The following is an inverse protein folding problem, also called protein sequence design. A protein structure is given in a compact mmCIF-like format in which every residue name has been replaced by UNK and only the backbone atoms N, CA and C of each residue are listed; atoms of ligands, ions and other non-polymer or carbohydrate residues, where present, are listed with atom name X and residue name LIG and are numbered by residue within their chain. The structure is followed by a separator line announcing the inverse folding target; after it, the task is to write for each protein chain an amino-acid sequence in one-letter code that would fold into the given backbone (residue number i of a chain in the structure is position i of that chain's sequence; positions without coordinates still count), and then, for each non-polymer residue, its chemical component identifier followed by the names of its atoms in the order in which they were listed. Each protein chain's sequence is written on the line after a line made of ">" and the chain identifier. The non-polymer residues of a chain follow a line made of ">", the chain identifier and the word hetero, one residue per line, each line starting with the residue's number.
data_IF_917009390485
#
_entry.id   IF_917009390485
#
_cell.length_a   1.000
_cell.length_b   1.000
_cell.length_c   1.000
_cell.angle_alpha   90.00
_cell.angle_beta   90.00
_cell.angle_gamma   90.00
#
_symmetry.space_group_name_H-M   'P 1'
#
loop_
_entity.id
_entity.type
_entity.pdbx_description
1 polymer ?
#
# COMPACT_ATOMS: atom_id res chain seq x y z
N UNK A 1 7.57 47.41 -28.47
CA UNK A 1 8.89 46.59 -27.73
C UNK A 1 8.38 44.94 -28.32
N UNK A 2 8.29 44.33 -29.32
CA UNK A 2 8.13 43.30 -30.24
C UNK A 2 8.89 41.97 -29.79
N UNK A 3 8.13 41.40 -28.60
CA UNK A 3 9.18 40.15 -28.10
C UNK A 3 9.14 38.95 -29.60
N UNK A 4 10.05 38.64 -29.80
CA UNK A 4 10.56 37.45 -30.67
C UNK A 4 10.38 36.41 -30.00
N UNK A 5 9.53 35.04 -30.37
CA UNK A 5 9.43 34.09 -30.18
C UNK A 5 10.20 33.31 -30.69
N UNK A 6 11.28 33.13 -30.82
CA UNK A 6 12.15 32.01 -31.26
C UNK A 6 11.42 30.33 -30.69
N UNK A 7 10.96 29.80 -31.97
CA UNK A 7 10.20 28.39 -31.68
C UNK A 7 11.52 27.66 -31.46
N UNK A 8 11.93 27.39 -30.07
CA UNK A 8 12.78 26.34 -29.79
C UNK A 8 11.94 24.77 -30.96
N UNK A 9 13.05 24.60 -32.15
CA UNK A 9 12.52 23.34 -32.77
C UNK A 9 13.34 22.35 -31.60
N UNK A 10 12.31 21.67 -31.26
CA UNK A 10 12.49 20.24 -29.99
C UNK A 10 12.89 19.41 -31.02
N UNK A 11 14.12 19.15 -31.18
CA UNK A 11 14.84 18.19 -31.74
C UNK A 11 14.10 16.62 -31.08
N UNK A 12 13.25 16.13 -30.89
CA UNK A 12 12.46 14.57 -30.61
C UNK A 12 14.14 13.55 -31.29
N UNK A 13 14.83 13.46 -30.43
CA UNK A 13 15.33 12.72 -30.12
C UNK A 13 14.62 11.10 -30.42
N UNK A 14 14.74 10.47 -31.33
CA UNK A 14 13.99 9.42 -31.71
C UNK A 14 14.75 8.66 -31.31
N UNK A 15 14.20 7.83 -29.99
CA UNK A 15 14.24 7.01 -29.01
C UNK A 15 14.18 6.14 -29.64
N UNK A 16 15.78 5.15 -29.83
CA UNK A 16 15.24 3.90 -30.33
C UNK A 16 14.19 3.18 -30.12
N UNK A 17 13.67 2.39 -31.59
CA UNK A 17 12.33 1.59 -31.09
C UNK A 17 12.88 0.48 -30.13
N UNK A 18 12.78 0.08 -28.87
CA UNK A 18 13.20 -1.15 -28.33
C UNK A 18 12.19 -2.24 -28.44
N UNK A 19 12.93 -3.21 -29.53
CA UNK A 19 11.74 -4.27 -29.73
C UNK A 19 12.47 -5.19 -28.64
N UNK A 20 10.99 -6.33 -28.42
CA UNK A 20 11.49 -7.48 -27.37
C UNK A 20 11.66 -8.24 -28.40
N UNK A 21 12.05 -9.76 -27.52
CA UNK A 21 11.67 -10.91 -28.07
C UNK A 21 11.16 -12.02 -27.17
N UNK A 22 10.18 -13.49 -28.09
CA UNK A 22 9.79 -13.99 -27.05
C UNK A 22 10.46 -14.10 -26.14
N UNK A 23 11.92 -15.06 -26.30
CA UNK A 23 13.09 -15.28 -25.41
C UNK A 23 13.00 -14.14 -24.06
N UNK A 24 12.95 -12.92 -24.26
CA UNK A 24 13.17 -11.43 -23.53
C UNK A 24 11.70 -11.40 -22.44
N UNK A 25 10.60 -12.20 -23.58
CA UNK A 25 9.23 -12.34 -22.65
C UNK A 25 9.05 -13.32 -21.69
N UNK A 26 10.06 -14.33 -22.02
CA UNK A 26 9.96 -15.74 -20.75
C UNK A 26 10.61 -15.39 -20.06
N UNK A 27 12.24 -14.91 -20.26
CA UNK A 27 13.16 -14.45 -19.18
C UNK A 27 12.94 -14.00 -17.95
N UNK A 28 11.58 -12.55 -18.14
CA UNK A 28 11.10 -11.95 -17.37
C UNK A 28 9.87 -12.22 -16.75
N UNK A 29 9.53 -13.16 -16.92
CA UNK A 29 8.27 -14.21 -15.88
C UNK A 29 9.03 -14.53 -15.14
N UNK A 30 8.22 -14.47 -13.62
CA UNK A 30 8.09 -15.06 -12.68
C UNK A 30 8.26 -16.69 -12.57
N UNK A 31 9.23 -17.10 -11.66
CA UNK A 31 9.52 -18.99 -11.94
C UNK A 31 8.42 -19.55 -11.59
N UNK A 32 6.81 -18.75 -10.54
CA UNK A 32 6.36 -19.81 -10.52
C UNK A 32 5.30 -19.76 -11.57
N UNK A 33 5.34 -18.95 -12.67
CA UNK A 33 4.39 -19.43 -13.68
C UNK A 33 5.05 -20.81 -14.20
N UNK A 34 6.26 -21.57 -13.95
CA UNK A 34 5.74 -23.01 -14.38
C UNK A 34 5.38 -23.76 -13.48
N UNK A 35 4.61 -23.22 -12.51
CA UNK A 35 3.61 -24.21 -11.93
C UNK A 35 2.10 -24.23 -12.19
N UNK A 36 2.31 -23.14 -13.42
CA UNK A 36 0.71 -23.38 -14.36
C UNK A 36 0.35 -24.59 -15.32
N UNK A 37 -0.73 -24.98 -15.53
CA UNK A 37 -0.71 -26.37 -15.98
C UNK A 37 -0.75 -26.46 -17.57
N UNK A 38 -0.25 -25.10 -18.00
CA UNK A 38 -0.03 -24.87 -19.39
C UNK A 38 0.84 -24.58 -20.14
N UNK A 39 2.22 -24.49 -18.72
CA UNK A 39 3.62 -24.11 -18.75
C UNK A 39 3.92 -25.19 -19.67
N UNK A 40 4.26 -26.41 -19.62
CA UNK A 40 4.67 -27.28 -20.02
C UNK A 40 4.33 -27.54 -21.90
N UNK A 41 2.99 -27.64 -21.91
CA UNK A 41 3.08 -27.28 -23.34
C UNK A 41 2.92 -26.26 -24.18
N UNK A 42 3.18 -24.79 -23.23
CA UNK A 42 3.72 -23.75 -24.17
C UNK A 42 5.11 -23.70 -23.96
N UNK A 43 5.44 -24.67 -23.66
CA UNK A 43 7.66 -24.56 -23.30
C UNK A 43 7.44 -25.33 -25.25
N UNK A 44 6.84 -26.58 -24.50
CA UNK A 44 6.72 -27.29 -26.21
C UNK A 44 6.67 -27.43 -27.39
N UNK A 45 5.72 -25.81 -27.59
CA UNK A 45 5.22 -24.99 -28.72
C UNK A 45 6.64 -24.41 -28.71
N UNK A 46 7.28 -23.64 -27.81
CA UNK A 46 8.64 -22.96 -28.31
C UNK A 46 9.90 -24.22 -28.76
N UNK A 47 9.71 -24.86 -27.92
CA UNK A 47 10.98 -26.07 -28.56
C UNK A 47 10.82 -26.74 -30.00
N UNK A 48 9.18 -26.73 -30.60
CA UNK A 48 9.00 -27.34 -32.14
C UNK A 48 9.21 -25.96 -32.54
N UNK A 49 8.95 -25.02 -32.54
CA UNK A 49 8.80 -23.73 -33.53
C UNK A 49 10.19 -23.50 -34.16
N UNK A 50 11.20 -23.82 -34.77
CA UNK A 50 12.68 -23.03 -35.06
C UNK A 50 11.86 -20.97 -35.33
N UNK A 51 12.92 -20.46 -34.67
CA UNK A 51 13.21 -19.31 -34.59
C UNK A 51 12.42 -18.65 -33.90
N UNK A 52 10.91 -19.15 -33.28
CA UNK A 52 10.39 -18.33 -32.72
C UNK A 52 10.68 -17.53 -31.30
N UNK A 53 11.84 -17.66 -30.92
CA UNK A 53 12.39 -17.42 -29.59
C UNK A 53 13.10 -15.78 -30.25
N UNK A 54 13.70 -15.35 -31.41
CA UNK A 54 13.89 -14.51 -32.46
C UNK A 54 12.56 -13.68 -32.89
N UNK A 55 11.52 -13.91 -32.86
CA UNK A 55 10.25 -12.79 -33.28
C UNK A 55 10.08 -11.66 -32.18
N UNK A 56 10.48 -10.40 -32.98
CA UNK A 56 11.04 -9.24 -32.69
C UNK A 56 9.77 -8.24 -32.82
N UNK A 57 8.97 -7.51 -31.32
CA UNK A 57 7.95 -7.16 -31.60
C UNK A 57 8.12 -6.23 -30.34
N UNK A 58 7.27 -4.78 -31.01
CA UNK A 58 7.23 -3.09 -30.32
C UNK A 58 7.13 -3.52 -28.73
N UNK A 59 7.44 -2.68 -27.41
CA UNK A 59 7.13 -2.63 -26.65
C UNK A 59 5.62 -2.78 -26.08
N UNK A 60 4.75 -1.97 -27.32
CA UNK A 60 3.49 -1.74 -27.10
C UNK A 60 2.74 -3.72 -26.81
N UNK A 61 2.90 -4.26 -27.83
CA UNK A 61 2.84 -5.86 -28.03
C UNK A 61 3.59 -6.73 -27.06
N UNK A 62 4.68 -6.25 -26.42
CA UNK A 62 5.00 -6.75 -25.37
C UNK A 62 4.23 -6.69 -23.83
N UNK A 63 3.69 -5.17 -23.45
CA UNK A 63 2.58 -5.08 -22.48
C UNK A 63 1.47 -6.01 -22.56
N UNK A 64 1.23 -5.91 -24.03
CA UNK A 64 0.13 -6.32 -24.27
C UNK A 64 -0.15 -8.18 -23.10
N UNK A 65 0.86 -8.83 -23.71
CA UNK A 65 1.06 -10.45 -23.32
C UNK A 65 1.54 -10.53 -21.83
N UNK A 66 2.83 -9.82 -22.08
CA UNK A 66 3.33 -9.33 -20.42
C UNK A 66 2.08 -9.34 -19.33
N UNK A 67 1.06 -8.35 -19.52
CA UNK A 67 -0.32 -8.24 -18.75
C UNK A 67 -1.20 -9.26 -19.43
N UNK A 68 -1.54 -9.90 -20.02
CA UNK A 68 -2.10 -10.37 -20.65
C UNK A 68 -3.65 -10.67 -21.02
N UNK A 69 -3.83 -9.35 -21.20
CA UNK A 69 -4.72 -8.63 -21.61
C UNK A 69 -5.75 -8.76 -22.84
N UNK A 70 -5.16 -9.34 -23.59
CA UNK A 70 -5.48 -9.38 -25.24
C UNK A 70 -6.59 -11.12 -24.78
N UNK A 71 -7.92 -11.11 -25.05
CA UNK A 71 -8.93 -11.97 -25.37
C UNK A 71 -8.56 -12.79 -25.90
N UNK A 72 -8.97 -14.12 -26.43
CA UNK A 72 -8.91 -15.22 -27.14
C UNK A 72 -9.48 -14.99 -28.60
N UNK A 73 -10.34 -14.10 -28.42
CA UNK A 73 -10.96 -13.62 -29.54
C UNK A 73 -10.32 -12.59 -30.85
N UNK A 74 -9.05 -11.80 -30.02
CA UNK A 74 -8.41 -11.02 -30.25
C UNK A 74 -6.97 -11.56 -30.65
N UNK A 75 -6.97 -12.41 -30.43
CA UNK A 75 -5.81 -13.18 -30.59
C UNK A 75 -4.93 -12.45 -32.42
N UNK A 76 -6.23 -13.21 -33.39
CA UNK A 76 -5.65 -13.03 -34.93
C UNK A 76 -5.40 -11.57 -35.21
N UNK A 77 -6.08 -10.77 -34.34
CA UNK A 77 -5.97 -9.06 -34.80
C UNK A 77 -4.51 -8.86 -33.95
N UNK A 78 -4.01 -9.50 -33.17
CA UNK A 78 -2.93 -9.24 -32.52
C UNK A 78 -1.39 -10.01 -33.46
N UNK A 79 -2.29 -10.90 -33.59
CA UNK A 79 -0.96 -11.46 -35.10
C UNK A 79 -0.86 -10.51 -36.10
N UNK A 80 -1.55 -10.55 -36.81
CA UNK A 80 -2.03 -9.33 -37.95
C UNK A 80 -1.22 -7.79 -37.67
N UNK A 81 -1.81 -7.39 -36.29
CA UNK A 81 -1.30 -6.19 -35.94
C UNK A 81 -0.04 -6.10 -36.01
N UNK A 82 1.04 -7.24 -35.28
CA UNK A 82 2.11 -7.12 -34.88
C UNK A 82 3.33 -7.70 -35.86
N UNK A 83 2.55 -8.61 -36.47
CA UNK A 83 3.03 -9.61 -37.91
C UNK A 83 4.11 -10.77 -36.99
N UNK A 84 3.04 -11.16 -36.01
CA UNK A 84 3.87 -12.12 -34.91
C UNK A 84 2.91 -13.75 -35.79
N UNK A 85 3.74 -14.56 -35.66
CA UNK A 85 3.38 -15.75 -36.42
C UNK A 85 2.57 -16.28 -35.50
N UNK A 86 1.64 -16.98 -36.14
CA UNK A 86 0.14 -17.61 -36.02
C UNK A 86 0.83 -19.40 -35.28
N UNK A 87 1.13 -19.14 -33.59
CA UNK A 87 1.82 -20.37 -33.23
C UNK A 87 1.31 -20.57 -31.90
N UNK A 88 0.89 -21.92 -31.28
CA UNK A 88 0.35 -22.02 -30.29
C UNK A 88 0.88 -21.90 -29.09
N UNK A 89 1.77 -20.91 -29.07
CA UNK A 89 2.63 -20.55 -28.29
C UNK A 89 1.70 -19.38 -27.45
N UNK A 90 1.32 -18.38 -28.35
CA UNK A 90 1.35 -16.80 -27.66
C UNK A 90 -0.44 -17.68 -26.73
N UNK A 91 -1.20 -18.38 -27.53
CA UNK A 91 -2.73 -18.56 -26.76
C UNK A 91 -2.41 -19.38 -25.75
N UNK A 92 -1.41 -20.84 -25.41
CA UNK A 92 -0.91 -20.65 -24.19
C UNK A 92 -0.05 -19.97 -23.48
N UNK A 93 0.47 -19.45 -23.78
CA UNK A 93 1.25 -18.01 -22.79
C UNK A 93 0.02 -16.77 -22.31
N UNK A 94 -0.83 -16.45 -22.74
CA UNK A 94 -1.69 -16.05 -22.38
C UNK A 94 -2.58 -16.73 -21.52
N UNK A 95 -2.82 -17.74 -21.58
CA UNK A 95 -3.56 -18.56 -20.60
C UNK A 95 -3.04 -19.19 -19.22
N UNK A 96 -1.45 -19.43 -19.29
CA UNK A 96 -0.75 -19.66 -18.29
C UNK A 96 -0.32 -18.24 -17.40
N UNK A 97 -0.02 -17.21 -17.84
CA UNK A 97 0.45 -15.78 -17.52
C UNK A 97 -1.65 -15.26 -16.96
N UNK A 98 -2.58 -15.82 -17.65
CA UNK A 98 -4.04 -15.40 -16.84
C UNK A 98 -4.12 -16.04 -15.74
N UNK A 99 -3.89 -17.13 -15.46
CA UNK A 99 -3.70 -18.26 -14.32
C UNK A 99 -2.75 -17.93 -13.12
N UNK A 100 -1.44 -17.75 -13.44
CA UNK A 100 -0.98 -16.97 -12.93
C UNK A 100 -1.35 -15.58 -12.06
N UNK A 101 -1.83 -14.44 -12.58
CA UNK A 101 -2.20 -13.07 -12.47
C UNK A 101 -3.53 -13.27 -11.58
N UNK A 102 -4.74 -14.33 -11.74
CA UNK A 102 -5.42 -14.59 -11.19
C UNK A 102 -5.19 -15.25 -9.57
N UNK A 103 -4.15 -16.17 -9.97
CA UNK A 103 -3.93 -16.91 -8.56
C UNK A 103 -3.05 -15.63 -7.46
N UNK A 104 -2.42 -15.37 -8.17
CA UNK A 104 -1.82 -13.51 -7.48
C UNK A 104 -2.49 -13.17 -6.77
N UNK A 105 -3.53 -12.68 -7.64
CA UNK A 105 -4.74 -11.59 -6.75
C UNK A 105 -5.58 -12.11 -6.04
N UNK A 106 -5.77 -13.63 -5.81
CA UNK A 106 -6.27 -14.29 -4.99
C UNK A 106 -5.25 -14.39 -3.80
N UNK A 107 -4.60 -14.88 -4.07
CA UNK A 107 -3.38 -14.46 -3.02
C UNK A 107 -3.00 -13.12 -2.36
N UNK A 108 -3.18 -12.24 -2.85
CA UNK A 108 -3.43 -10.44 -2.67
C UNK A 108 -4.60 -10.46 -1.84
N UNK A 109 -5.39 -10.64 -2.31
CA UNK A 109 -7.25 -10.93 -1.58
C UNK A 109 -7.41 -11.47 -0.42
N UNK A 110 -6.50 -12.89 -0.16
CA UNK A 110 -6.68 -13.73 0.85
C UNK A 110 -5.46 -13.02 1.97
N UNK A 111 -4.38 -12.28 1.46
CA UNK A 111 -3.56 -11.66 2.78
C UNK A 111 -4.20 -10.61 2.82
N UNK A 112 -5.13 -9.69 2.23
CA UNK A 112 -6.06 -8.41 2.65
C UNK A 112 -6.75 -8.58 3.89
N UNK A 113 -7.36 -9.71 2.86
CA UNK A 113 -8.96 -10.70 4.30
C UNK A 113 -8.19 -10.72 5.39
N UNK A 114 -6.93 -11.49 5.63
CA UNK A 114 -6.80 -11.89 6.53
C UNK A 114 -5.68 -10.64 7.83
N UNK A 115 -5.25 -10.03 7.13
CA UNK A 115 -4.79 -8.35 7.29
C UNK A 115 -6.12 -7.80 8.04
N UNK A 116 -7.01 -7.90 7.59
CA UNK A 116 -8.42 -7.03 8.19
C UNK A 116 -9.25 -8.05 9.16
N UNK A 117 -9.17 -9.14 9.20
CA UNK A 117 -9.55 -9.93 10.33
C UNK A 117 -8.33 -9.91 11.65
N UNK A 118 -7.44 -9.36 11.62
CA UNK A 118 -6.28 -8.84 12.76
C UNK A 118 -6.88 -7.66 12.69
N UNK A 119 -6.73 -6.91 12.22
CA UNK A 119 -7.32 -5.52 12.87
C UNK A 119 -8.03 -5.51 13.24
N UNK A 120 -9.21 -6.47 13.02
CA UNK A 120 -10.81 -6.17 13.82
C UNK A 120 -10.58 -6.43 15.04
N UNK A 121 -9.69 -7.94 15.34
CA UNK A 121 -9.63 -8.48 16.31
C UNK A 121 -8.43 -7.84 17.40
N UNK A 122 -7.70 -6.37 17.19
CA UNK A 122 -7.42 -5.88 18.13
C UNK A 122 -8.26 -5.35 19.21
N UNK A 123 -7.38 -4.90 20.38
CA UNK A 123 -7.95 -3.97 21.27
C UNK A 123 -9.06 -3.02 21.11
N UNK A 124 -10.08 -2.70 21.69
CA UNK A 124 -10.89 -1.27 20.96
C UNK A 124 -10.75 -0.14 20.79
N UNK A 125 -9.50 -0.05 21.83
CA UNK A 125 -8.98 1.71 21.81
C UNK A 125 -7.77 1.62 20.44
N UNK A 126 -6.97 0.44 20.56
CA UNK A 126 -6.35 0.40 19.08
C UNK A 126 -6.80 0.31 17.92
N UNK A 127 -8.17 -0.47 17.55
CA UNK A 127 -8.93 -0.29 16.36
C UNK A 127 -9.26 1.00 16.27
N UNK A 128 -9.87 1.84 17.40
CA UNK A 128 -10.46 2.89 17.31
C UNK A 128 -9.22 3.92 16.97
N UNK A 129 -8.06 3.98 17.37
CA UNK A 129 -6.86 4.57 16.69
C UNK A 129 -6.55 4.53 15.40
N UNK A 130 -6.81 3.36 15.21
CA UNK A 130 -6.63 2.51 13.49
C UNK A 130 -7.14 3.16 12.58
N UNK A 131 -8.63 3.31 13.15
CA UNK A 131 -9.55 3.85 12.25
C UNK A 131 -9.45 5.35 12.29
N UNK A 132 -9.22 6.10 12.83
CA UNK A 132 -9.59 7.38 13.43
C UNK A 132 -7.86 8.07 12.13
N UNK A 133 -7.01 7.54 12.36
CA UNK A 133 -5.93 8.05 11.52
C UNK A 133 -5.91 7.93 10.24
N UNK A 134 -7.05 6.75 9.72
CA UNK A 134 -6.95 6.49 8.41
C UNK A 134 -8.45 7.87 8.05
N UNK A 135 -9.33 7.94 8.55
CA UNK A 135 -10.33 8.90 8.80
C UNK A 135 -9.65 10.74 8.49
N UNK A 136 -8.69 10.08 9.36
CA UNK A 136 -8.03 11.69 9.13
C UNK A 136 -7.57 12.06 8.05
N UNK A 137 -6.17 11.20 7.64
CA UNK A 137 -5.27 11.14 6.09
C UNK A 137 -6.08 11.62 5.63
N UNK A 138 -7.23 10.81 5.17
CA UNK A 138 -8.56 10.85 3.78
C UNK A 138 -8.98 12.12 3.28
N UNK A 139 -9.48 12.74 5.47
CA UNK A 139 -9.95 14.17 5.39
C UNK A 139 -8.70 15.06 4.60
N UNK A 140 -7.84 14.75 4.86
CA UNK A 140 -6.30 15.83 4.23
C UNK A 140 -6.14 15.30 3.09
N UNK A 141 -6.49 14.46 2.67
CA UNK A 141 -5.88 14.21 1.01
C UNK A 141 -7.05 14.46 -0.02
N UNK A 142 -6.44 15.11 -1.50
CA UNK A 142 -7.64 15.73 -1.63
C UNK A 142 -8.36 14.84 -2.56
N UNK A 143 -7.76 13.80 -3.12
CA UNK A 143 -8.88 12.43 -3.45
C UNK A 143 -9.45 11.65 -2.18
N UNK A 144 -9.66 12.10 -1.04
CA UNK A 144 -9.88 11.06 -0.09
C UNK A 144 -9.43 9.94 0.10
N UNK A 145 -8.02 9.65 -0.41
CA UNK A 145 -7.51 8.56 -0.46
C UNK A 145 -6.59 8.40 1.26
N UNK A 146 -6.25 7.44 1.36
CA UNK A 146 -5.04 7.06 2.62
C UNK A 146 -3.32 6.48 2.04
N UNK A 147 -2.65 7.10 1.51
CA UNK A 147 -1.57 6.49 0.99
C UNK A 147 -0.12 6.38 2.26
N UNK A 148 -0.70 7.17 3.38
CA UNK A 148 0.38 7.12 4.26
C UNK A 148 0.13 5.91 5.16
N UNK A 149 -1.34 5.92 5.49
CA UNK A 149 -1.93 4.62 6.08
C UNK A 149 -1.41 3.39 5.47
N UNK A 150 -1.75 3.36 3.75
CA UNK A 150 -1.65 1.98 3.66
C UNK A 150 -0.34 1.77 3.32
N UNK A 151 0.77 2.62 3.69
CA UNK A 151 2.38 1.96 3.58
C UNK A 151 2.96 1.86 5.32
N UNK A 152 2.22 2.22 5.77
CA UNK A 152 2.54 2.52 7.48
C UNK A 152 2.04 2.32 8.89
N UNK A 153 0.80 2.54 8.16
CA UNK A 153 -0.39 1.61 9.41
C UNK A 153 -0.83 0.16 9.27
N UNK A 154 -0.99 0.03 7.42
CA UNK A 154 -1.75 -1.28 6.69
C UNK A 154 -0.77 -2.40 7.16
N UNK A 155 -1.45 -3.46 7.51
CA UNK A 155 -0.37 -4.87 7.32
C UNK A 155 -0.27 -4.86 6.16
N UNK A 156 0.59 -4.81 5.19
CA UNK A 156 0.26 -5.29 3.89
C UNK A 156 1.30 -6.69 3.58
N UNK A 157 1.17 -7.62 4.80
CA UNK A 157 1.86 -9.12 4.14
C UNK A 157 1.47 -9.70 6.07
N UNK A 158 1.75 -10.97 5.67
CA UNK A 158 0.89 -11.82 6.41
C UNK A 158 1.78 -11.81 8.08
N UNK A 159 3.19 -11.75 7.83
CA UNK A 159 4.33 -11.27 8.60
C UNK A 159 3.57 -9.89 9.73
N UNK A 160 3.53 -8.87 8.91
CA UNK A 160 3.42 -7.72 9.48
C UNK A 160 2.15 -8.03 10.49
N UNK A 161 1.15 -8.18 9.35
CA UNK A 161 -0.19 -8.64 10.35
C UNK A 161 -0.09 -9.67 11.64
N UNK A 162 0.57 -10.39 11.32
CA UNK A 162 1.39 -11.40 12.95
C UNK A 162 1.30 -10.32 13.89
N UNK A 163 2.96 -9.80 13.83
CA UNK A 163 3.17 -8.73 14.46
C UNK A 163 2.09 -7.80 14.88
N UNK A 164 1.14 -7.31 14.33
CA UNK A 164 0.68 -6.32 15.17
C UNK A 164 -0.32 -7.03 16.20
N UNK A 165 -0.53 -7.87 15.60
CA UNK A 165 -1.04 -9.18 16.91
C UNK A 165 -0.39 -9.38 18.55
N UNK A 166 0.70 -9.32 18.23
CA UNK A 166 1.46 -9.01 19.33
C UNK A 166 1.95 -8.06 20.08
N UNK A 167 1.89 -7.45 19.63
CA UNK A 167 2.36 -5.89 19.50
C UNK A 167 1.64 -5.55 21.11
N UNK A 168 2.68 -4.74 21.95
CA UNK A 168 2.23 -4.42 23.87
C UNK A 168 2.24 -3.03 22.90
N UNK A 169 1.65 -2.06 24.06
CA UNK A 169 1.18 -0.80 24.34
C UNK A 169 2.11 0.24 23.63
N UNK A 170 3.55 -0.25 24.35
CA UNK A 170 4.64 0.86 23.59
C UNK A 170 4.87 0.58 22.07
N UNK A 171 4.64 -0.45 21.41
CA UNK A 171 4.55 -1.11 19.70
C UNK A 171 3.83 -0.02 19.39
N UNK A 172 2.40 -0.30 19.77
CA UNK A 172 1.45 0.39 19.00
C UNK A 172 1.53 2.52 19.53
N UNK A 173 2.45 2.48 20.20
CA UNK A 173 2.87 4.39 20.14
C UNK A 173 3.95 4.64 19.64
N UNK A 174 4.73 3.62 19.26
CA UNK A 174 5.82 4.03 18.55
C UNK A 174 5.64 4.07 17.14
N UNK A 175 4.58 2.96 16.51
CA UNK A 175 3.77 2.61 14.89
C UNK A 175 2.87 4.20 15.20
N UNK A 176 2.20 4.68 15.82
CA UNK A 176 0.99 5.52 16.08
C UNK A 176 1.96 7.18 15.88
N UNK A 177 2.91 6.95 16.33
CA UNK A 177 3.92 8.72 16.66
C UNK A 177 4.78 8.50 15.42
N UNK A 178 5.26 7.22 14.86
CA UNK A 178 5.93 7.55 13.83
C UNK A 178 4.71 7.52 12.65
N UNK A 179 3.70 7.23 12.39
CA UNK A 179 2.29 7.53 11.42
C UNK A 179 2.37 9.09 11.52
N UNK A 180 2.00 9.54 12.39
CA UNK A 180 1.32 10.89 12.82
C UNK A 180 2.93 11.96 11.99
N UNK A 181 3.64 11.54 12.39
CA UNK A 181 4.93 12.52 11.99
C UNK A 181 4.86 12.44 10.61
N UNK A 182 4.79 11.58 9.88
CA UNK A 182 4.66 11.48 8.29
C UNK A 182 3.54 11.64 7.69
N UNK A 183 2.05 12.01 8.81
CA UNK A 183 0.99 12.62 8.39
C UNK A 183 1.42 14.13 8.37
N UNK A 184 2.25 14.73 9.31
CA UNK A 184 2.64 16.54 9.60
C UNK A 184 3.57 16.71 8.21
N UNK A 185 4.56 15.83 7.83
CA UNK A 185 5.72 15.48 6.79
C UNK A 185 5.01 15.81 5.68
N UNK A 186 3.92 15.34 5.53
CA UNK A 186 3.36 14.79 3.95
C UNK A 186 1.74 16.02 4.18
N UNK A 187 1.24 16.55 4.69
CA UNK A 187 0.24 17.00 4.90
C UNK A 187 -0.02 18.58 5.56
N UNK A 188 0.92 20.07 4.57
CA UNK A 188 0.67 20.75 5.59
C UNK A 188 -0.28 21.19 6.40
N UNK A 189 -1.68 21.05 5.94
CA UNK A 189 -2.82 21.11 7.11
C UNK A 189 -2.32 20.78 8.55
N UNK A 190 -1.91 19.57 8.36
CA UNK A 190 -1.85 19.02 10.04
C UNK A 190 -0.51 19.54 10.76
N UNK A 191 -0.12 20.43 11.30
CA UNK A 191 0.78 21.15 11.85
C UNK A 191 1.02 20.06 12.65
N UNK A 192 2.39 20.15 13.17
CA UNK A 192 3.05 19.37 14.43
C UNK A 192 2.88 19.57 15.80
N UNK A 193 1.91 20.66 15.99
CA UNK A 193 1.30 20.75 17.51
C UNK A 193 0.05 19.90 17.34
N UNK A 194 -1.01 19.90 16.32
CA UNK A 194 -1.62 19.09 15.66
C UNK A 194 -1.54 17.54 16.08
N UNK A 195 -0.67 17.38 15.59
CA UNK A 195 -0.06 16.28 15.46
C UNK A 195 0.31 15.31 16.89
N UNK A 196 0.50 16.35 17.52
CA UNK A 196 0.93 15.71 19.38
C UNK A 196 -0.03 15.69 20.14
N UNK A 197 -1.18 16.43 20.06
CA UNK A 197 -2.44 16.35 20.22
C UNK A 197 -3.39 14.76 19.93
N UNK A 198 -3.07 15.09 18.89
CA UNK A 198 -3.71 13.82 18.54
C UNK A 198 -3.06 12.74 18.91
N UNK A 199 -1.65 12.67 19.28
CA UNK A 199 -0.80 11.82 20.01
C UNK A 199 -0.99 11.11 21.28
N UNK A 200 -1.62 13.04 21.94
CA UNK A 200 -1.73 12.70 23.15
C UNK A 200 -3.10 12.03 23.22
N UNK A 201 -3.88 12.02 22.51
CA UNK A 201 -5.49 10.95 22.97
C UNK A 201 -5.02 9.82 22.89
N UNK A 202 -4.41 9.42 22.04
CA UNK A 202 -3.72 7.80 21.61
C UNK A 202 -2.99 7.66 22.50
N UNK A 203 -2.05 8.37 23.35
CA UNK A 203 -1.62 8.23 24.73
C UNK A 203 -2.66 7.67 25.75
N UNK A 204 -3.84 8.56 26.03
CA UNK A 204 -4.49 8.51 26.72
C UNK A 204 -5.91 7.25 26.66
N UNK A 205 -5.61 6.33 25.44
CA UNK A 205 -6.64 5.19 25.08
C UNK A 205 -7.42 5.72 24.55
N UNK A 206 -7.79 7.14 24.17
CA UNK A 206 -8.84 8.00 23.66
C UNK A 206 -8.67 8.09 22.09
N UNK A 207 -9.59 8.62 21.07
CA UNK A 207 -9.51 8.94 19.89
C UNK A 207 -10.43 10.41 19.98
N UNK A 208 -9.84 11.47 19.30
CA UNK A 208 -10.71 12.67 19.05
C UNK A 208 -11.75 12.38 18.65
N UNK A 209 -12.68 13.15 18.80
CA UNK A 209 -14.26 13.24 18.33
C UNK A 209 -14.70 13.19 17.12
N UNK A 210 -13.92 13.91 16.16
CA UNK A 210 -14.28 14.58 15.17
C UNK A 210 -12.87 14.50 14.27
N UNK A 211 -13.15 14.77 12.82
CA UNK A 211 -12.01 14.73 11.86
C UNK A 211 -12.28 16.14 11.01
N UNK A 212 -11.39 17.40 11.22
CA UNK A 212 -10.09 17.84 12.57
C UNK A 212 -10.23 17.16 13.62
N UNK A 213 -9.46 16.90 14.29
CA UNK A 213 -9.57 16.73 15.84
C UNK A 213 -9.97 17.82 16.85
N UNK A 214 -11.07 17.52 17.51
CA UNK A 214 -11.31 17.73 18.54
C UNK A 214 -11.23 18.06 20.00
N UNK A 215 -10.86 18.76 20.57
CA UNK A 215 -10.67 18.17 21.91
C UNK A 215 -11.80 17.62 22.79
N UNK A 216 -11.07 16.73 23.79
CA UNK A 216 -12.10 16.03 24.62
C UNK A 216 -12.58 17.09 25.75
N UNK A 217 -13.72 16.42 26.37
CA UNK A 217 -14.68 17.27 27.03
C UNK A 217 -13.53 16.88 28.44
N UNK A 218 -13.69 18.05 29.58
CA UNK A 218 -12.91 18.11 30.70
C UNK A 218 -13.19 16.78 31.85
N UNK A 219 -14.22 16.46 31.63
CA UNK A 219 -15.19 14.79 32.23
C UNK A 219 -14.62 13.72 31.33
N UNK A 220 -14.37 13.42 30.50
CA UNK A 220 -13.74 12.48 29.55
C UNK A 220 -11.72 12.36 29.81
N UNK A 221 -11.05 13.72 29.40
CA UNK A 221 -9.91 13.81 30.11
C UNK A 221 -9.72 13.31 31.22
N UNK A 222 -10.74 13.88 32.18
CA UNK A 222 -10.30 13.07 33.58
C UNK A 222 -10.67 11.78 33.79
N UNK A 223 -11.66 11.30 33.26
CA UNK A 223 -11.80 9.82 33.25
C UNK A 223 -10.91 9.00 32.90
N UNK A 224 -10.16 9.25 31.42
CA UNK A 224 -9.31 8.41 31.06
C UNK A 224 -8.18 8.65 31.77
N UNK A 225 -7.39 9.65 32.13
CA UNK A 225 -6.75 9.99 32.67
C UNK A 225 -6.08 9.23 34.44
N UNK A 226 -7.41 9.26 35.09
CA UNK A 226 -7.50 8.66 36.35
C UNK A 226 -7.21 7.46 35.94
N UNK A 227 -7.99 6.96 35.08
CA UNK A 227 -7.92 5.29 35.16
C UNK A 227 -6.58 5.00 34.97
N UNK A 228 -5.77 5.50 33.67
CA UNK A 228 -4.32 4.94 33.46
C UNK A 228 -3.40 5.64 34.28
N UNK A 229 -3.89 6.71 35.25
CA UNK A 229 -2.65 6.81 35.91
C UNK A 229 -2.20 5.73 37.16
N UNK A 230 -3.52 5.90 37.84
CA UNK A 230 -4.06 4.50 39.07
C UNK A 230 -3.28 3.15 39.05
N UNK A 231 -3.34 2.55 37.00
CA UNK A 231 -2.50 1.29 36.85
C UNK A 231 -1.02 1.77 36.51
N UNK A 232 -0.25 2.96 36.12
CA UNK A 232 0.45 2.97 36.06
C UNK A 232 1.27 3.75 37.09
N UNK A 233 1.03 3.93 38.36
CA UNK A 233 1.40 4.62 39.49
C UNK A 233 2.77 4.10 40.09
N UNK A 234 3.35 4.63 40.24
CA UNK A 234 5.01 4.28 40.82
C UNK A 234 4.44 3.66 42.22
N UNK A 235 4.15 4.60 43.29
CA UNK A 235 4.01 3.97 44.09
C UNK A 235 3.01 2.58 44.55
N UNK A 236 2.23 2.22 43.69
CA UNK A 236 1.67 1.04 43.11
C UNK A 236 2.88 -0.11 42.30
N UNK A 237 3.80 0.08 42.23
CA UNK A 237 4.65 -0.50 41.40
C UNK A 237 4.83 -0.37 39.96
N UNK A 238 4.01 0.70 38.99
CA UNK A 238 3.93 1.12 37.76
C UNK A 238 5.00 1.94 37.96
N UNK A 239 4.88 2.31 36.04
CA UNK A 239 6.14 2.16 35.65
C UNK A 239 6.32 4.05 35.52
N UNK A 240 6.64 4.71 36.29
CA UNK A 240 6.85 6.14 36.53
C UNK A 240 7.04 7.04 35.17
N UNK A 241 8.27 6.63 34.01
CA UNK A 241 8.36 7.13 33.21
C UNK A 241 6.78 6.96 32.39
N UNK A 242 6.10 6.19 32.44
CA UNK A 242 4.91 5.75 31.62
C UNK A 242 4.07 6.97 32.66
N UNK A 243 3.81 7.07 33.85
CA UNK A 243 2.88 7.98 34.73
C UNK A 243 3.12 9.69 34.56
N UNK A 244 4.50 9.53 34.10
CA UNK A 244 5.29 11.03 33.63
C UNK A 244 4.40 11.03 32.11
N UNK A 245 4.72 10.52 31.00
CA UNK A 245 4.03 10.70 29.93
C UNK A 245 2.32 10.66 30.17
N UNK A 246 1.85 9.99 30.57
CA UNK A 246 0.19 10.38 30.87
C UNK A 246 -0.31 11.58 31.24
N UNK A 247 0.85 11.90 32.23
CA UNK A 247 0.50 13.46 32.86
C UNK A 247 1.04 14.79 31.63
N UNK A 248 1.91 14.09 31.28
CA UNK A 248 2.27 15.53 29.89
C UNK A 248 1.11 14.90 28.99
N UNK A 249 0.66 13.87 28.85
CA UNK A 249 -0.48 13.98 27.64
C UNK A 249 -1.75 14.38 27.99
N UNK A 250 -2.18 14.54 29.50
CA UNK A 250 -3.23 15.32 29.83
C UNK A 250 -3.41 16.72 30.02
N UNK A 251 -1.92 17.48 30.41
CA UNK A 251 -1.79 18.92 30.64
C UNK A 251 -1.49 19.25 29.03
N UNK A 252 -1.48 18.85 27.85
CA UNK A 252 -1.20 18.88 26.93
C UNK A 252 -2.76 19.36 26.07
N UNK A 253 -3.77 18.55 26.51
CA UNK A 253 -4.83 18.43 26.52
C UNK A 253 -5.88 19.39 26.80
N UNK A 254 -5.41 19.51 28.29
CA UNK A 254 -6.04 20.63 28.99
C UNK A 254 -5.86 22.16 28.88
N UNK A 255 -4.51 22.33 28.09
CA UNK A 255 -4.48 23.53 27.56
C UNK A 255 -5.50 24.72 26.67
N UNK A 256 -6.24 23.91 26.08
CA UNK A 256 -7.06 24.28 24.59
C UNK A 256 -6.44 24.30 23.50
N UNK A 257 -7.41 23.94 22.55
CA UNK A 257 -6.51 23.88 21.00
C UNK A 257 -5.92 25.16 20.55
#
# INVERSE_FOLDING_TARGET
>A
MRKTYRARRRTTRRRSSTFYTVETLLQRQPKSLASTATYPAMMRAVQHTPGLLEVRFPRRCYTLLHNATITPENLPNLFRTYRLPNNEFFPLFLAARREYLQRREERSRARERYAMEVLRALPAPRLAAVKYLGALECELHPRQDCPVWNRSLFPSSRRSADRYARFNRDDWRRLFGTHIRRLCQRYRALSPMVGERVMAHLILEMVPAGVPPVPPSAAELAGAYRRLSLEHHPDRGGDAARFIELKRARDLLARGW
#
